data_IF_002924626951
#
_entry.id   IF_002924626951
#
_cell.length_a   1.000
_cell.length_b   1.000
_cell.length_c   1.000
_cell.angle_alpha   90.00
_cell.angle_beta   90.00
_cell.angle_gamma   90.00
#
_symmetry.space_group_name_H-M   'P 1'
#
loop_
_entity.id
_entity.type
_entity.pdbx_description
1 polymer ?
#
# COMPACT_ATOMS: atom_id res chain seq x y z
N UNK A 1 -8.12 2.79 8.11
CA UNK A 1 -7.82 3.01 6.93
C UNK A 1 -6.55 2.45 6.33
N UNK A 2 -6.10 2.23 4.91
CA UNK A 2 -5.21 1.86 4.46
C UNK A 2 -5.13 2.41 2.64
N UNK A 3 -3.54 2.92 2.68
CA UNK A 3 -3.84 3.58 1.35
C UNK A 3 -2.66 3.48 0.86
N UNK A 4 -2.52 2.52 -0.41
CA UNK A 4 -1.05 2.27 -1.39
C UNK A 4 -1.21 3.67 -2.21
N UNK A 5 0.00 4.28 -2.38
CA UNK A 5 0.59 5.30 -3.02
C UNK A 5 1.56 4.82 -4.26
N UNK A 6 1.13 4.48 -5.00
CA UNK A 6 2.28 4.09 -6.15
C UNK A 6 2.00 5.16 -7.54
N UNK A 7 2.51 6.56 -7.52
CA UNK A 7 2.42 7.43 -8.48
C UNK A 7 3.95 7.82 -9.14
N UNK A 8 3.75 8.06 -10.92
CA UNK A 8 5.09 8.30 -11.36
C UNK A 8 5.16 9.46 -11.10
N UNK A 9 4.18 10.55 -11.44
CA UNK A 9 3.95 12.11 -11.08
C UNK A 9 3.84 12.42 -9.95
N UNK A 10 5.14 13.35 -9.16
CA UNK A 10 4.91 12.96 -7.37
C UNK A 10 3.99 14.15 -7.46
N UNK A 11 3.91 15.16 -8.38
CA UNK A 11 3.21 16.56 -7.64
C UNK A 11 2.37 16.44 -6.70
N UNK A 12 1.90 17.06 -5.80
CA UNK A 12 1.06 16.83 -4.61
C UNK A 12 0.94 15.40 -3.60
N UNK A 13 1.78 14.67 -4.20
CA UNK A 13 1.55 13.69 -3.30
C UNK A 13 2.34 13.46 -1.87
N UNK A 14 3.24 14.29 -1.48
CA UNK A 14 3.26 14.70 -0.29
C UNK A 14 2.60 15.34 0.93
N UNK A 15 1.98 16.45 0.49
CA UNK A 15 0.58 17.24 0.93
C UNK A 15 -0.71 16.58 1.04
N UNK A 16 -0.86 15.42 -0.17
CA UNK A 16 -1.63 14.36 0.07
C UNK A 16 -1.42 13.09 1.07
N UNK A 17 -0.40 12.96 1.02
CA UNK A 17 -0.05 11.93 2.48
C UNK A 17 0.26 12.51 3.53
N UNK A 18 0.68 13.85 3.53
CA UNK A 18 0.28 14.25 5.05
C UNK A 18 -1.01 14.35 5.23
N UNK A 19 -1.66 14.82 4.67
CA UNK A 19 -3.53 14.97 4.75
C UNK A 19 -3.69 13.27 5.40
N UNK A 20 -3.37 12.72 4.36
CA UNK A 20 -3.92 11.00 4.71
C UNK A 20 -3.53 10.88 6.08
N UNK A 21 -2.43 10.85 6.60
CA UNK A 21 -1.42 10.29 8.01
C UNK A 21 -1.85 11.47 9.28
N UNK A 22 -2.58 12.74 9.05
CA UNK A 22 -3.08 13.17 9.70
C UNK A 22 -4.51 12.94 10.11
N UNK A 23 -5.10 12.21 9.14
CA UNK A 23 -6.64 11.07 9.77
C UNK A 23 -6.20 10.26 10.30
N UNK A 24 -5.07 9.40 10.58
CA UNK A 24 -4.94 8.41 10.75
C UNK A 24 -4.81 6.96 10.08
N UNK A 25 -4.31 7.42 8.61
CA UNK A 25 -4.37 6.82 7.69
C UNK A 25 -3.21 6.12 8.01
N UNK A 26 -3.10 4.85 7.65
CA UNK A 26 -1.55 3.76 7.45
C UNK A 26 -1.29 3.82 5.56
N UNK A 27 0.16 4.68 5.56
CA UNK A 27 0.60 4.68 4.36
C UNK A 27 1.19 3.32 3.97
N UNK A 28 1.04 3.13 2.83
CA UNK A 28 1.49 1.98 2.21
C UNK A 28 1.85 2.31 0.47
N UNK A 29 3.53 2.38 -0.04
CA UNK A 29 3.84 2.79 -1.05
C UNK A 29 5.04 2.10 -1.95
N UNK A 30 5.42 2.55 -2.86
CA UNK A 30 6.32 1.62 -3.68
C UNK A 30 7.80 2.22 -4.18
N UNK A 31 8.95 2.14 -4.31
CA UNK A 31 10.21 2.62 -4.44
C UNK A 31 10.48 4.34 -4.22
N UNK A 32 10.14 4.98 -5.63
CA UNK A 32 10.36 6.25 -5.48
C UNK A 32 9.70 7.01 -4.79
N UNK A 33 7.94 6.50 -4.82
CA UNK A 33 7.27 7.16 -3.79
C UNK A 33 7.40 7.13 -2.48
N UNK A 34 7.59 5.92 -2.06
CA UNK A 34 7.89 5.06 -0.52
C UNK A 34 9.21 6.08 -0.50
N UNK A 35 9.94 6.37 -0.88
CA UNK A 35 11.41 7.10 -0.34
C UNK A 35 11.19 8.48 -0.38
N UNK A 36 10.56 9.01 -1.34
CA UNK A 36 9.87 10.70 -1.27
C UNK A 36 9.26 10.90 0.02
N UNK A 37 8.30 10.24 0.76
CA UNK A 37 7.55 10.11 1.79
C UNK A 37 7.91 10.53 2.46
N UNK A 38 9.10 8.78 3.31
CA UNK A 38 9.97 8.93 4.20
C UNK A 38 10.65 9.76 4.59
N UNK A 39 11.50 10.54 3.07
CA UNK A 39 12.63 11.54 3.22
C UNK A 39 11.87 12.74 4.15
N UNK A 40 10.84 12.86 3.73
CA UNK A 40 9.70 14.00 4.23
C UNK A 40 9.25 14.05 5.65
N UNK A 41 9.70 12.48 5.98
CA UNK A 41 9.10 12.27 8.08
C UNK A 41 8.14 10.98 7.89
N UNK A 42 7.44 11.10 6.46
CA UNK A 42 6.15 10.10 6.95
C UNK A 42 6.01 9.00 7.53
N UNK A 43 5.54 8.58 8.27
CA UNK A 43 5.31 6.83 8.53
C UNK A 43 5.38 6.02 6.74
N UNK A 44 6.16 5.88 6.18
CA UNK A 44 5.35 4.28 5.18
C UNK A 44 6.11 3.70 5.48
N UNK A 45 5.35 2.67 4.92
CA UNK A 45 5.65 1.21 4.75
C UNK A 45 5.56 0.82 3.27
N UNK A 46 7.06 0.44 2.94
CA UNK A 46 7.26 -0.39 1.96
C UNK A 46 6.57 -1.57 1.29
N UNK A 47 6.15 -1.54 -0.13
CA UNK A 47 4.87 -2.70 -0.47
C UNK A 47 6.27 -4.03 -0.13
N UNK A 48 7.16 -3.65 -0.86
CA UNK A 48 8.60 -4.89 -0.31
C UNK A 48 8.38 -5.94 0.80
N UNK A 49 8.36 -4.93 2.31
CA UNK A 49 8.07 -5.35 3.27
C UNK A 49 6.76 -6.41 3.84
N UNK A 50 5.76 -5.76 2.97
CA UNK A 50 4.72 -6.27 3.03
C UNK A 50 4.52 -7.58 2.65
N UNK A 51 5.26 -7.52 1.05
CA UNK A 51 5.22 -9.01 0.80
C UNK A 51 6.24 -10.07 0.94
N UNK A 52 7.31 -9.85 1.29
CA UNK A 52 8.54 -10.32 1.75
C UNK A 52 8.81 -10.71 0.05
N UNK A 53 8.77 -9.74 -0.57
CA UNK A 53 9.82 -10.13 -1.84
C UNK A 53 10.37 -9.11 -2.41
N UNK A 54 11.47 -9.57 -3.03
CA UNK A 54 12.36 -8.02 -3.42
C UNK A 54 11.90 -7.65 -4.49
N UNK A 55 12.43 -6.45 -4.85
CA UNK A 55 11.99 -5.97 -6.33
C UNK A 55 13.17 -6.57 -7.37
N UNK A 56 11.98 -7.09 -8.43
CA UNK A 56 12.72 -7.68 -9.78
C UNK A 56 12.24 -7.08 -10.79
N UNK A 57 12.67 -7.53 -11.90
CA UNK A 57 12.31 -6.66 -13.31
C UNK A 57 11.66 -4.70 -13.87
N UNK A 58 12.92 -4.62 -12.85
CA UNK A 58 12.77 -2.75 -13.01
C UNK A 58 11.53 -2.33 -12.36
N UNK A 59 10.86 -3.42 -11.55
CA UNK A 59 9.59 -3.07 -10.51
C UNK A 59 8.77 -3.08 -11.49
N UNK A 60 8.22 -4.24 -12.63
CA UNK A 60 7.59 -4.34 -13.12
C UNK A 60 6.10 -5.10 -12.17
N UNK A 61 6.95 -5.90 -11.27
CA UNK A 61 6.23 -7.10 -10.66
C UNK A 61 5.93 -6.62 -9.37
N UNK A 62 6.15 -6.12 -8.54
CA UNK A 62 6.42 -5.79 -7.22
C UNK A 62 5.20 -5.30 -6.77
N UNK A 63 3.89 -5.25 -7.49
CA UNK A 63 2.67 -4.94 -6.60
C UNK A 63 1.50 -6.49 -6.74
N UNK A 64 2.30 -7.48 -7.78
CA UNK A 64 1.45 -8.29 -8.48
C UNK A 64 1.75 -9.29 -7.23
N UNK A 65 1.08 -9.22 -5.96
CA UNK A 65 1.42 -10.02 -5.36
C UNK A 65 0.06 -10.87 -4.36
N UNK A 66 -0.63 -11.78 -3.73
CA UNK A 66 -1.61 -11.70 -3.31
C UNK A 66 -1.85 -11.11 -2.02
N UNK A 67 -0.83 -10.79 -1.19
CA UNK A 67 -0.96 -9.63 -0.08
C UNK A 67 -1.31 -8.33 -0.98
N UNK A 68 -1.22 -8.04 -1.48
CA UNK A 68 -1.41 -6.32 -2.35
C UNK A 68 -3.03 -6.44 -3.01
N UNK A 69 -3.07 -7.82 -4.10
CA UNK A 69 -3.87 -7.44 -4.40
C UNK A 69 -5.29 -8.55 -4.33
N UNK A 70 -5.33 -9.20 -3.01
CA UNK A 70 -6.45 -9.75 -2.18
C UNK A 70 -6.35 -8.64 -1.11
N UNK A 71 -6.20 -7.84 -0.87
CA UNK A 71 -6.10 -6.56 -0.19
C UNK A 71 -7.36 -5.68 -0.47
N UNK A 72 -7.13 -5.10 -1.93
CA UNK A 72 -7.64 -4.48 -3.15
C UNK A 72 -8.76 -5.03 -3.44
N UNK A 73 -8.92 -6.29 -3.45
CA UNK A 73 -10.34 -7.13 -4.17
C UNK A 73 -11.02 -8.10 -3.54
N UNK A 74 -10.54 -7.97 -2.13
CA UNK A 74 -11.54 -8.71 -1.51
C UNK A 74 -13.25 -7.96 -0.80
N UNK A 75 -13.77 -8.98 -1.26
CA UNK A 75 -15.12 -7.94 -0.91
C UNK A 75 -15.62 -8.04 0.24
N UNK A 76 -15.61 -7.11 0.87
CA UNK A 76 -15.82 -6.95 2.71
C UNK A 76 -17.38 -7.16 3.16
N UNK A 77 -18.24 -7.39 2.35
CA UNK A 77 -19.90 -7.50 2.51
C UNK A 77 -19.62 -9.33 2.40
N UNK A 78 -18.83 -9.99 1.90
CA UNK A 78 -18.65 -11.29 1.85
C UNK A 78 -17.78 -11.90 3.19
N UNK A 79 -18.24 -12.45 4.31
CA UNK A 79 -17.64 -13.11 5.49
C UNK A 79 -16.31 -13.77 4.94
N UNK A 80 -16.43 -14.83 4.16
CA UNK A 80 -15.63 -15.85 3.80
C UNK A 80 -14.12 -15.02 3.16
N UNK A 81 -14.35 -13.59 1.98
CA UNK A 81 -13.55 -13.47 2.04
C UNK A 81 -12.64 -12.48 2.92
N UNK A 82 -13.21 -12.07 4.04
CA UNK A 82 -12.74 -11.46 5.38
C UNK A 82 -12.34 -12.36 6.18
N UNK A 83 -12.46 -13.80 6.33
CA UNK A 83 -11.74 -14.91 6.83
C UNK A 83 -10.31 -15.23 6.10
N UNK A 84 -10.63 -15.53 4.64
CA UNK A 84 -9.57 -15.88 4.10
C UNK A 84 -8.25 -14.57 4.44
N UNK A 85 -8.73 -13.49 4.17
CA UNK A 85 -7.89 -12.46 4.49
C UNK A 85 -6.96 -12.15 6.04
N UNK A 86 -7.64 -12.95 6.75
CA UNK A 86 -7.19 -12.58 8.05
C UNK A 86 -6.10 -13.96 8.74
N UNK A 87 -7.08 -15.52 7.98
CA UNK A 87 -6.09 -16.49 7.44
C UNK A 87 -4.54 -15.86 7.24
N UNK A 88 -4.57 -15.48 6.05
CA UNK A 88 -3.09 -14.98 5.61
C UNK A 88 -2.34 -14.18 6.26
N UNK A 89 -3.23 -13.10 6.61
CA UNK A 89 -2.29 -12.20 7.28
C UNK A 89 -2.15 -11.29 5.93
N UNK A 90 -3.56 -10.87 5.39
CA UNK A 90 -3.64 -10.27 4.74
C UNK A 90 -4.76 -8.68 5.33
N UNK A 91 -4.18 -7.59 4.89
CA UNK A 91 -5.13 -6.76 5.67
C UNK A 91 -5.86 -6.17 4.39
N UNK A 92 -6.56 -4.97 4.36
CA UNK A 92 -7.50 -4.66 3.56
C UNK A 92 -6.54 -3.29 2.87
N UNK A 93 -7.17 -2.84 1.70
CA UNK A 93 -6.69 -1.41 0.97
C UNK A 93 -7.91 -0.60 0.70
N UNK A 94 -8.00 0.31 1.17
CA UNK A 94 -9.41 1.53 0.85
C UNK A 94 -8.70 2.45 0.02
N UNK A 95 -7.93 2.75 -0.31
CA UNK A 95 -7.62 3.40 -1.08
C UNK A 95 -6.38 3.10 -1.78
N UNK A 96 -6.72 3.45 -3.36
CA UNK A 96 -5.15 3.11 -4.04
C UNK A 96 -5.34 4.44 -5.04
N UNK A 97 -3.48 4.91 -5.16
CA UNK A 97 -3.79 6.23 -5.85
C UNK A 97 -2.43 6.03 -6.38
#
# INVERSE_FOLDING_TARGET
MRALLSVSDKTGIVEFALALHSLGVTLLSTGGTAKLLADKGLPVTEVAEVTNFPEMLDGRVKTLHPKVHGGLLARRELPEHMAALKEHGIETIDLLV
#
